data_IF_448266244467
#
_entry.id   IF_448266244467
#
_cell.length_a   1.000
_cell.length_b   1.000
_cell.length_c   1.000
_cell.angle_alpha   90.00
_cell.angle_beta   90.00
_cell.angle_gamma   90.00
#
_symmetry.space_group_name_H-M   'P 1'
#
loop_
_entity.id
_entity.type
_entity.pdbx_description
1 polymer ?
#
# COMPACT_ATOMS: atom_id res chain seq x y z
N UNK A 1 -3.28 5.76 -17.75
CA UNK A 1 -4.97 4.57 -17.50
C UNK A 1 -4.61 3.43 -17.22
N UNK A 2 -5.16 2.78 -15.86
CA UNK A 2 -5.18 1.63 -15.80
C UNK A 2 -6.20 1.20 -15.31
N UNK A 3 -6.84 0.45 -16.03
CA UNK A 3 -8.15 -0.41 -15.93
C UNK A 3 -7.64 -1.67 -14.20
N UNK A 4 -8.98 -1.59 -13.52
CA UNK A 4 -8.92 -2.47 -12.90
C UNK A 4 -9.44 -4.18 -12.80
N UNK A 5 -9.04 -4.30 -14.00
CA UNK A 5 -9.34 -5.16 -15.22
C UNK A 5 -8.19 -6.17 -15.40
N UNK A 6 -7.14 -6.34 -14.67
CA UNK A 6 -5.67 -6.92 -15.46
C UNK A 6 -5.28 -7.60 -14.25
N UNK A 7 -5.31 -6.98 -13.17
CA UNK A 7 -4.22 -8.14 -12.04
C UNK A 7 -4.76 -9.35 -11.40
N UNK A 8 -4.56 -10.43 -12.96
CA UNK A 8 -4.60 -11.62 -12.31
C UNK A 8 -3.60 -12.11 -12.23
N UNK A 9 -2.68 -11.58 -10.94
CA UNK A 9 -1.49 -12.50 -10.74
C UNK A 9 -1.52 -12.20 -9.54
N UNK A 10 -1.56 -13.45 -9.04
CA UNK A 10 -1.14 -14.20 -7.42
C UNK A 10 -2.72 -14.14 -5.87
N UNK A 11 -3.08 -14.89 -5.99
CA UNK A 11 -4.63 -15.44 -5.06
C UNK A 11 -3.49 -15.98 -4.07
N UNK A 12 -2.34 -15.58 -3.58
CA UNK A 12 -1.88 -15.69 -2.48
C UNK A 12 -1.59 -14.73 -1.12
N UNK A 13 -1.99 -13.23 -1.40
CA UNK A 13 -1.73 -12.34 -0.18
C UNK A 13 -3.29 -11.72 0.45
N UNK A 14 -3.61 -11.86 1.25
CA UNK A 14 -4.38 -10.85 2.04
C UNK A 14 -4.89 -9.93 1.39
N UNK A 15 -3.93 -8.64 0.67
CA UNK A 15 -3.93 -8.16 0.16
C UNK A 15 -5.05 -7.30 -0.82
N UNK A 16 -6.28 -6.48 -0.85
CA UNK A 16 -6.95 -6.11 -1.78
C UNK A 16 -6.37 -5.78 -3.54
N UNK A 17 -7.19 -6.02 -4.55
CA UNK A 17 -6.70 -5.08 -5.49
C UNK A 17 -6.05 -3.52 -5.68
N UNK A 18 -7.26 -2.61 -4.74
CA UNK A 18 -6.63 -1.36 -4.01
C UNK A 18 -5.84 -1.57 -3.38
N UNK A 19 -4.74 -2.55 -2.58
CA UNK A 19 -3.76 -2.06 -1.62
C UNK A 19 -2.78 -2.84 -2.77
N UNK A 20 -3.10 -3.21 -3.56
CA UNK A 20 -1.68 -3.88 -4.65
C UNK A 20 -1.46 -2.84 -5.28
N UNK A 21 -2.78 -1.98 -5.95
CA UNK A 21 -2.12 -1.12 -7.22
C UNK A 21 -1.47 0.04 -6.08
N UNK A 22 -2.36 0.66 -4.83
CA UNK A 22 -1.19 1.69 -3.91
C UNK A 22 0.18 1.47 -3.93
N UNK A 23 0.43 0.03 -3.38
CA UNK A 23 1.88 -0.09 -3.12
C UNK A 23 2.76 -0.72 -4.07
N UNK A 24 2.34 -0.68 -5.47
CA UNK A 24 3.20 -1.26 -7.16
C UNK A 24 2.73 0.81 -7.05
N UNK A 25 2.05 1.29 -7.39
CA UNK A 25 3.00 3.02 -7.80
C UNK A 25 3.74 3.42 -7.03
N UNK A 26 3.16 3.08 -5.25
CA UNK A 26 4.13 3.66 -4.13
C UNK A 26 6.15 3.50 -4.31
N UNK A 27 5.88 1.98 -4.68
CA UNK A 27 7.36 1.40 -5.79
C UNK A 27 7.93 2.28 -6.59
N UNK A 28 6.70 2.32 -7.53
CA UNK A 28 7.70 2.66 -8.34
C UNK A 28 7.99 4.39 -8.42
N UNK A 29 7.63 5.06 -7.76
CA UNK A 29 8.17 6.43 -7.05
C UNK A 29 9.52 6.12 -6.20
N UNK A 30 9.89 5.12 -5.90
CA UNK A 30 11.46 4.77 -5.05
C UNK A 30 12.46 4.56 -5.92
N UNK A 31 13.99 4.50 -5.01
CA UNK A 31 14.67 3.99 -5.60
C UNK A 31 14.61 2.91 -6.09
N UNK A 32 15.67 2.41 -6.99
CA UNK A 32 15.78 0.94 -7.43
C UNK A 32 16.06 -0.13 -6.31
N UNK A 33 16.82 0.15 -5.68
CA UNK A 33 17.42 -0.38 -4.05
C UNK A 33 16.49 -0.47 -3.23
N UNK A 34 15.77 0.63 -2.98
CA UNK A 34 14.50 0.38 -2.39
C UNK A 34 13.58 -0.59 -2.97
N UNK A 35 13.51 -0.35 -3.60
CA UNK A 35 11.87 -1.12 -4.67
C UNK A 35 12.23 -2.29 -4.67
N UNK A 36 13.19 -3.20 -4.56
CA UNK A 36 13.57 -4.15 -4.34
C UNK A 36 13.05 -5.18 -2.82
N UNK A 37 13.90 -3.91 -1.64
CA UNK A 37 13.42 -4.54 -0.34
C UNK A 37 11.98 -4.23 -0.06
N UNK A 38 11.43 -3.35 -0.47
CA UNK A 38 9.67 -3.00 -0.72
C UNK A 38 9.18 -4.49 -1.39
N UNK A 39 9.67 -4.38 -2.53
CA UNK A 39 8.85 -5.71 -2.96
C UNK A 39 8.89 -7.01 -2.22
N UNK A 40 10.15 -7.28 -1.87
CA UNK A 40 10.23 -8.45 -0.74
C UNK A 40 9.62 -8.14 0.33
N UNK A 41 9.34 -7.24 1.54
CA UNK A 41 8.45 -7.28 1.95
C UNK A 41 7.07 -7.33 1.52
N UNK A 42 6.77 -6.58 0.43
CA UNK A 42 4.94 -6.83 0.21
C UNK A 42 4.80 -8.39 -0.13
N UNK A 43 5.39 -8.84 -0.38
CA UNK A 43 5.54 -10.42 -0.77
C UNK A 43 5.67 -11.17 0.49
N UNK A 44 6.34 -10.78 1.31
CA UNK A 44 6.07 -11.40 2.71
C UNK A 44 4.82 -11.00 3.83
N UNK A 45 4.09 -9.92 3.25
CA UNK A 45 3.06 -9.62 4.06
C UNK A 45 1.78 -11.08 3.79
N UNK A 46 1.12 -11.35 5.34
CA UNK A 46 0.36 -12.16 5.26
C UNK A 46 -0.77 -12.01 5.98
N UNK A 47 -0.80 -10.98 7.18
CA UNK A 47 -1.76 -10.50 7.70
C UNK A 47 -1.84 -8.69 7.45
N UNK A 48 -3.18 -8.74 6.78
CA UNK A 48 -3.81 -7.01 6.67
C UNK A 48 -5.20 -7.27 7.79
N UNK A 49 -4.67 -6.33 8.60
CA UNK A 49 -5.80 -5.85 9.28
C UNK A 49 -6.29 -4.34 9.06
N UNK A 50 -7.51 -4.57 8.94
CA UNK A 50 -8.53 -2.84 8.47
C UNK A 50 -9.40 -2.62 9.62
N UNK A 51 -9.18 -1.38 9.84
CA UNK A 51 -9.93 -0.31 10.55
C UNK A 51 -11.51 -0.52 10.52
N UNK A 52 -12.39 -0.78 11.66
CA UNK A 52 -13.47 -0.57 11.79
C UNK A 52 -13.81 1.12 11.49
N UNK A 53 -14.67 1.14 10.37
CA UNK A 53 -15.20 1.89 9.39
C UNK A 53 -14.39 2.91 8.75
N UNK A 54 -13.21 1.93 7.75
CA UNK A 54 -11.97 2.12 7.24
C UNK A 54 -11.24 3.03 7.83
N UNK A 55 -10.57 3.79 6.63
CA UNK A 55 -9.23 4.93 6.58
C UNK A 55 -7.68 4.00 7.09
N UNK A 56 -7.92 3.19 7.59
CA UNK A 56 -6.48 2.33 8.44
C UNK A 56 -5.98 0.52 7.68
N UNK A 57 -5.04 0.91 7.05
CA UNK A 57 -4.92 -1.03 7.11
C UNK A 57 -3.38 -0.87 7.74
N UNK A 58 -3.28 -2.23 8.48
CA UNK A 58 -2.20 -2.60 9.36
C UNK A 58 -1.60 -3.64 8.11
N UNK A 59 -0.30 -3.50 8.12
CA UNK A 59 0.76 -4.75 7.11
C UNK A 59 1.58 -5.60 8.10
N UNK A 60 1.72 -6.65 8.13
CA UNK A 60 2.07 -7.29 8.65
C UNK A 60 2.59 -8.85 7.75
N UNK A 61 3.88 -9.16 8.80
CA UNK A 61 4.15 -10.69 8.88
C UNK A 61 4.12 -11.13 9.66
N UNK A 62 3.20 -12.61 9.58
CA UNK A 62 3.32 -13.11 10.92
C UNK A 62 3.61 -14.65 10.65
N UNK A 63 4.30 -15.16 11.87
CA UNK A 63 4.37 -16.49 11.57
C UNK A 63 3.87 -17.04 12.88
N UNK A 64 2.59 -18.04 12.93
CA UNK A 64 1.90 -18.22 14.12
C UNK A 64 1.22 -17.59 14.83
N UNK A 65 0.58 -16.56 14.35
CA UNK A 65 -0.14 -15.43 15.10
C UNK A 65 0.60 -14.38 15.60
N UNK A 66 2.17 -14.61 15.23
CA UNK A 66 2.97 -13.22 15.97
C UNK A 66 3.78 -12.85 14.87
N UNK A 67 3.54 -11.32 15.10
CA UNK A 67 4.77 -10.24 14.08
C UNK A 67 6.16 -11.13 13.98
N UNK A 68 6.56 -11.20 12.97
CA UNK A 68 8.12 -11.44 12.71
C UNK A 68 8.17 -10.25 11.93
N UNK A 69 9.80 -9.95 11.85
CA UNK A 69 10.34 -8.96 11.74
C UNK A 69 11.83 -9.31 10.72
N UNK A 70 12.24 -9.43 9.26
CA UNK A 70 13.48 -10.28 8.81
C UNK A 70 14.10 -8.81 8.59
N UNK A 71 14.97 -9.20 9.27
CA UNK A 71 16.04 -8.00 9.25
C UNK A 71 16.77 -7.68 7.58
N UNK A 72 16.83 -9.21 6.79
CA UNK A 72 17.57 -9.03 5.70
C UNK A 72 17.10 -8.28 4.57
N UNK A 73 16.07 -8.40 4.44
CA UNK A 73 14.55 -7.06 3.92
C UNK A 73 14.61 -5.64 4.39
N UNK A 74 14.83 -5.27 5.35
CA UNK A 74 14.52 -4.49 6.41
C UNK A 74 15.10 -3.10 5.71
N UNK A 75 14.39 -1.94 5.45
CA UNK A 75 15.35 -0.73 4.70
C UNK A 75 16.04 -0.38 5.82
N UNK A 76 16.91 0.50 5.62
CA UNK A 76 18.09 1.40 5.90
C UNK A 76 17.61 2.15 6.84
N UNK A 77 17.32 2.87 6.44
CA UNK A 77 16.06 3.72 7.26
C UNK A 77 15.10 3.95 8.63
N UNK A 78 15.62 3.18 9.44
CA UNK A 78 14.81 2.66 10.79
C UNK A 78 13.80 3.58 12.20
N UNK A 79 13.61 4.83 11.39
CA UNK A 79 12.89 5.31 12.01
C UNK A 79 11.01 4.78 12.50
N UNK A 80 10.84 4.75 13.65
CA UNK A 80 9.79 4.48 14.45
C UNK A 80 8.64 5.03 13.26
N UNK A 81 8.34 6.18 12.68
CA UNK A 81 7.59 6.38 12.02
C UNK A 81 7.98 6.93 10.43
N UNK A 82 7.83 6.52 9.59
CA UNK A 82 8.27 7.45 8.14
C UNK A 82 7.59 6.99 7.32
N UNK A 83 6.90 8.51 7.29
CA UNK A 83 6.24 8.70 5.59
C UNK A 83 7.04 8.53 4.21
N UNK A 84 6.57 6.98 3.49
CA UNK A 84 7.25 6.91 2.44
C UNK A 84 6.77 7.79 1.40
N UNK A 85 5.77 7.30 1.46
CA UNK A 85 4.76 7.88 -0.59
C UNK A 85 3.39 8.37 -0.14
N UNK A 86 2.63 8.92 -0.57
CA UNK A 86 1.34 9.68 -1.09
C UNK A 86 0.72 8.98 -2.27
N UNK A 87 -0.06 7.97 -2.43
CA UNK A 87 -0.50 8.00 -3.58
C UNK A 87 -1.92 7.88 -3.42
N UNK A 88 -2.49 9.27 -4.60
CA UNK A 88 -3.51 10.28 -5.09
C UNK A 88 -4.52 8.87 -5.98
N UNK A 89 -5.23 8.65 -5.54
CA UNK A 89 -6.32 7.67 -6.05
C UNK A 89 -7.60 8.58 -6.54
N UNK A 90 -7.78 9.04 -8.00
CA UNK A 90 -8.67 9.69 -8.41
C UNK A 90 -9.74 8.77 -9.09
N UNK A 91 -11.14 8.48 -8.76
CA UNK A 91 -12.08 7.84 -10.09
C UNK A 91 -12.87 8.62 -10.49
N UNK A 92 -12.64 8.14 -11.77
CA UNK A 92 -13.16 8.66 -12.82
C UNK A 92 -15.07 8.95 -12.45
N UNK A 93 -16.11 10.28 -12.89
CA UNK A 93 -16.93 10.16 -12.13
C UNK A 93 -17.49 11.56 -11.87
N UNK A 94 -16.62 12.17 -11.51
CA UNK A 94 -17.12 13.51 -10.35
C UNK A 94 -16.55 13.92 -9.12
N UNK A 95 -16.17 12.33 -8.47
CA UNK A 95 -15.35 11.75 -7.04
C UNK A 95 -14.23 12.68 -6.67
N UNK A 96 -14.12 13.14 -5.49
CA UNK A 96 -13.20 13.96 -5.05
C UNK A 96 -11.76 12.94 -5.02
N UNK A 97 -10.58 13.24 -4.90
CA UNK A 97 -9.41 11.99 -4.91
C UNK A 97 -9.11 11.79 -3.30
N UNK A 98 -9.05 10.42 -3.08
CA UNK A 98 -8.25 10.07 -1.58
C UNK A 98 -6.85 9.79 -2.31
N UNK A 99 -6.41 10.25 -0.85
CA UNK A 99 -4.67 10.24 -0.27
C UNK A 99 -4.84 8.55 0.16
N UNK A 100 -3.75 8.45 -0.51
CA UNK A 100 -3.12 6.95 0.45
C UNK A 100 -1.71 6.96 0.79
N UNK A 101 -2.12 7.42 2.17
CA UNK A 101 -0.22 7.61 2.89
C UNK A 101 0.20 6.28 3.19
N UNK A 102 1.54 5.69 2.46
CA UNK A 102 1.91 4.77 2.88
C UNK A 102 3.35 4.75 3.72
N UNK A 103 3.32 3.75 4.77
CA UNK A 103 4.24 3.98 5.95
C UNK A 103 5.09 3.11 5.85
N UNK A 104 6.18 3.47 6.58
CA UNK A 104 7.24 2.12 7.14
C UNK A 104 7.32 2.31 8.97
N UNK A 105 7.85 1.43 9.77
CA UNK A 105 8.19 1.96 11.02
C UNK A 105 9.57 0.84 11.17
N UNK A 106 10.62 1.45 11.73
CA UNK A 106 11.51 0.32 12.13
C UNK A 106 12.30 -0.43 11.01
N UNK A 107 11.98 0.27 9.96
CA UNK A 107 12.78 -0.38 8.72
C UNK A 107 11.74 -1.26 8.08
N UNK A 108 10.26 -1.14 8.50
CA UNK A 108 9.30 -2.10 7.70
C UNK A 108 8.16 -1.70 7.15
N UNK A 109 7.34 -1.77 5.63
CA UNK A 109 6.41 -1.59 5.40
C UNK A 109 5.00 -1.57 6.89
N UNK A 110 4.40 -0.92 6.95
CA UNK A 110 3.87 -0.96 7.99
C UNK A 110 2.09 -0.44 7.99
N UNK A 111 2.15 0.31 7.06
CA UNK A 111 0.46 0.69 7.04
C UNK A 111 0.18 1.66 5.66
N UNK A 112 -1.10 1.95 4.88
CA UNK A 112 -1.52 2.48 4.64
C UNK A 112 -2.69 2.90 5.26
N UNK A 113 -2.80 4.51 4.90
CA UNK A 113 -3.41 5.14 5.99
C UNK A 113 -4.49 6.06 4.61
N UNK A 114 -5.37 5.70 4.58
CA UNK A 114 -6.49 6.78 3.63
C UNK A 114 -7.10 8.24 4.54
N UNK A 115 -6.77 9.09 3.65
CA UNK A 115 -7.56 10.73 4.02
C UNK A 115 -8.67 10.97 2.87
N UNK A 116 -9.94 11.35 3.06
CA UNK A 116 -11.10 11.28 2.68
C UNK A 116 -11.95 9.97 2.94
N UNK A 117 -13.04 9.69 1.68
CA UNK A 117 -13.87 8.66 2.09
C UNK A 117 -13.52 7.52 1.93
N UNK A 118 -12.63 6.69 2.36
CA UNK A 118 -12.30 5.61 2.49
C UNK A 118 -13.16 4.52 2.52
N UNK A 119 -13.86 4.58 2.84
CA UNK A 119 -15.08 3.78 3.06
C UNK A 119 -16.01 3.42 1.52
N UNK A 120 -15.99 4.68 0.89
CA UNK A 120 -16.59 4.42 -0.46
C UNK A 120 -15.74 3.47 -1.64
N UNK A 121 -14.15 3.89 -1.14
CA UNK A 121 -13.07 2.96 -2.12
C UNK A 121 -13.60 1.43 -2.16
N UNK A 122 -13.83 1.07 -0.83
CA UNK A 122 -13.97 -0.13 -0.32
C UNK A 122 -15.73 -0.43 -1.02
N UNK A 123 -16.48 0.46 -1.40
CA UNK A 123 -17.67 -0.14 -1.23
C UNK A 123 -17.64 -0.32 -2.78
N UNK A 124 -17.11 0.71 -3.94
CA UNK A 124 -16.17 0.71 -5.25
C UNK A 124 -15.96 -0.88 -5.74
N UNK A 125 -14.48 -1.21 -5.26
CA UNK A 125 -14.15 -2.72 -5.52
C UNK A 125 -15.14 -3.61 -4.95
N UNK A 126 -15.96 -3.86 -4.25
CA UNK A 126 -17.01 -4.44 -4.34
C UNK A 126 -18.08 -4.62 -5.70
N UNK A 127 -18.35 -3.00 -5.80
CA UNK A 127 -19.08 -2.93 -6.97
C UNK A 127 -18.92 -3.60 -8.54
N UNK A 128 -19.79 -4.01 -8.74
CA UNK A 128 -20.20 -5.45 -10.35
C UNK A 128 -19.60 -4.51 -11.60
N UNK A 129 -19.35 -2.86 -11.19
CA UNK A 129 -19.31 -2.08 -12.11
C UNK A 129 -17.57 -1.60 -12.85
N UNK A 130 -17.41 -1.42 -13.53
CA UNK A 130 -16.13 -1.20 -13.79
C UNK A 130 -16.05 0.79 -13.87
N UNK A 131 -14.90 1.33 -13.36
CA UNK A 131 -14.37 2.20 -12.93
C UNK A 131 -13.25 2.56 -13.50
N UNK A 132 -13.26 3.72 -14.46
CA UNK A 132 -11.67 4.13 -14.60
C UNK A 132 -11.09 4.55 -13.42
N UNK A 133 -9.67 4.47 -13.20
CA UNK A 133 -9.40 5.07 -11.85
C UNK A 133 -8.16 6.02 -12.45
N UNK A 134 -7.57 6.87 -12.15
CA UNK A 134 -6.13 7.03 -11.85
C UNK A 134 -5.45 7.08 -10.67
N UNK A 135 -4.32 6.87 -10.56
CA UNK A 135 -3.09 6.98 -9.67
C UNK A 135 -1.93 7.50 -9.57
N UNK A 136 -1.68 8.28 -8.87
CA UNK A 136 -0.28 9.45 -8.62
C UNK A 136 0.22 9.10 -7.37
N UNK A 137 1.62 8.71 -7.96
CA UNK A 137 2.68 8.69 -6.88
C UNK A 137 3.33 9.50 -6.69
N UNK A 138 3.63 10.07 -5.35
CA UNK A 138 4.05 11.41 -5.07
C UNK A 138 5.44 10.43 -3.99
N UNK A 139 6.69 10.11 -3.81
CA UNK A 139 7.71 10.09 -3.07
C UNK A 139 7.89 10.94 -1.84
N UNK A 140 8.01 10.79 -0.85
CA UNK A 140 7.99 11.99 0.12
C UNK A 140 9.59 11.78 1.03
N UNK A 141 9.95 10.56 1.07
CA UNK A 141 10.47 10.11 1.69
C UNK A 141 10.95 8.54 1.51
N UNK A 142 12.63 8.45 0.56
CA UNK A 142 12.73 7.66 0.13
C UNK A 142 13.64 6.32 1.67
N UNK A 143 13.01 5.41 1.99
CA UNK A 143 13.47 4.62 2.88
C UNK A 143 14.93 4.14 2.61
N UNK A 144 15.77 4.48 1.57
CA UNK A 144 17.08 4.34 1.68
C UNK A 144 18.01 5.50 2.46
N UNK A 145 17.12 6.27 2.35
CA UNK A 145 18.14 7.69 3.05
C UNK A 145 18.09 7.30 4.49
N UNK A 146 19.12 7.81 5.02
CA UNK A 146 20.16 7.54 6.99
C UNK A 146 19.51 8.72 7.54
#
# INVERSE_FOLDING_TARGET
>A
MKSMLSSLFSRLTPLSDLERLILEEAKACLSPETAVLWQRQVDEINDVQRAVGGGGIALRRTLRGKPVFNESIAFPNKAVALHVATVVVQVDGGFAPVNAFVSSSEGFLSSIVYEGNAAYLEQLSKAKQAFEISVEAHCINDPSVV
#
